data_IF_005282694649
#
_entry.id   IF_005282694649
#
_cell.length_a   1.000
_cell.length_b   1.000
_cell.length_c   1.000
_cell.angle_alpha   90.00
_cell.angle_beta   90.00
_cell.angle_gamma   90.00
#
_symmetry.space_group_name_H-M   'P 1'
#
loop_
_entity.id
_entity.type
_entity.pdbx_description
1 polymer ?
#
# COMPACT_ATOMS: atom_id res chain seq x y z
N UNK A 1 -74.62 -1.75 11.79
CA UNK A 1 -74.25 -1.19 12.77
C UNK A 1 -73.46 -2.09 13.59
N UNK A 2 -71.98 -2.10 13.11
CA UNK A 2 -71.24 -2.81 14.07
C UNK A 2 -70.69 -1.76 15.30
N UNK A 3 -70.69 -1.76 16.36
CA UNK A 3 -69.93 -0.94 17.21
C UNK A 3 -68.76 -1.37 17.33
N UNK A 4 -67.91 0.00 16.61
CA UNK A 4 -66.60 -0.14 16.98
C UNK A 4 -65.63 -0.01 18.46
N UNK A 5 -65.37 -1.51 19.08
CA UNK A 5 -64.90 -1.33 20.42
C UNK A 5 -63.58 -0.65 20.23
N UNK A 6 -63.50 0.87 21.05
CA UNK A 6 -62.24 1.23 20.98
C UNK A 6 -61.41 0.55 22.37
N UNK A 7 -60.09 0.38 21.29
CA UNK A 7 -59.04 -0.25 22.05
C UNK A 7 -58.05 0.53 23.10
N UNK A 8 -58.64 1.36 23.97
CA UNK A 8 -57.80 2.11 24.77
C UNK A 8 -57.33 1.26 26.13
N UNK A 9 -56.34 0.73 25.63
CA UNK A 9 -55.88 -0.18 27.03
C UNK A 9 -55.31 0.73 28.36
N UNK A 10 -56.09 0.83 29.20
CA UNK A 10 -55.92 1.65 30.28
C UNK A 10 -55.02 1.34 31.38
N UNK A 11 -53.69 1.11 30.82
CA UNK A 11 -52.90 1.08 31.60
C UNK A 11 -51.87 2.27 31.25
N UNK A 12 -52.09 3.84 30.91
CA UNK A 12 -51.20 4.21 30.33
C UNK A 12 -50.30 4.60 31.28
N UNK A 13 -49.34 4.42 32.15
CA UNK A 13 -48.45 5.48 33.13
C UNK A 13 -48.48 6.66 32.78
N UNK A 14 -48.80 7.31 33.87
CA UNK A 14 -48.71 9.14 33.52
C UNK A 14 -47.62 9.42 33.02
N UNK A 15 -47.68 10.35 32.63
CA UNK A 15 -46.53 10.91 32.03
C UNK A 15 -45.53 11.90 32.98
N UNK A 16 -44.78 11.29 33.12
CA UNK A 16 -43.87 12.36 34.53
C UNK A 16 -44.12 13.84 34.06
N UNK A 17 -43.85 14.55 35.40
CA UNK A 17 -43.97 15.88 35.33
C UNK A 17 -42.99 16.97 34.42
N UNK A 18 -41.64 16.13 34.03
CA UNK A 18 -40.64 16.51 34.03
C UNK A 18 -40.20 15.49 32.61
N UNK A 19 -39.85 15.27 31.48
CA UNK A 19 -39.28 14.40 30.84
C UNK A 19 -37.51 13.88 31.04
N UNK A 20 -37.16 12.94 31.58
CA UNK A 20 -35.81 12.89 31.96
C UNK A 20 -35.57 12.03 30.54
N UNK A 21 -34.08 12.64 29.90
CA UNK A 21 -33.57 11.71 28.79
C UNK A 21 -32.51 11.02 29.37
N UNK A 22 -32.12 10.75 30.49
CA UNK A 22 -31.35 9.91 31.10
C UNK A 22 -31.49 9.01 31.58
N UNK A 23 -30.37 7.86 30.75
CA UNK A 23 -30.36 6.43 30.45
C UNK A 23 -31.96 5.80 29.60
N UNK A 24 -32.48 6.58 29.06
CA UNK A 24 -33.03 6.58 27.97
C UNK A 24 -32.57 5.78 26.85
N UNK A 25 -31.59 5.87 26.57
CA UNK A 25 -31.08 4.81 25.78
C UNK A 25 -30.51 3.40 25.85
N UNK A 26 -30.29 3.19 27.52
CA UNK A 26 -30.05 1.94 28.52
C UNK A 26 -31.12 1.19 28.04
N UNK A 27 -32.46 2.11 28.12
CA UNK A 27 -33.62 1.17 28.35
C UNK A 27 -34.48 0.62 27.45
N UNK A 28 -33.69 1.96 26.42
CA UNK A 28 -34.59 0.88 24.84
C UNK A 28 -33.64 0.03 24.49
N UNK A 29 -32.83 0.19 24.28
CA UNK A 29 -31.62 -1.08 24.28
C UNK A 29 -32.18 -2.37 24.63
N UNK A 30 -31.91 -2.24 25.88
CA UNK A 30 -32.20 -3.23 26.56
C UNK A 30 -33.51 -4.12 25.98
N UNK A 31 -34.86 -3.67 25.93
CA UNK A 31 -35.95 -4.01 25.22
C UNK A 31 -35.80 -4.37 24.18
N UNK A 32 -35.09 -3.46 23.08
CA UNK A 32 -35.01 -4.18 21.72
C UNK A 32 -34.04 -5.59 22.05
N UNK A 33 -32.99 -5.51 22.05
CA UNK A 33 -32.48 -6.55 22.07
C UNK A 33 -33.36 -7.80 22.96
N UNK A 34 -33.66 -7.44 24.25
CA UNK A 34 -35.30 -8.46 24.35
C UNK A 34 -36.08 -9.50 23.55
N UNK A 35 -36.48 -8.34 22.83
CA UNK A 35 -37.53 -8.53 21.70
C UNK A 35 -36.94 -8.90 20.59
N UNK A 36 -35.96 -8.96 20.07
CA UNK A 36 -35.40 -8.95 18.91
C UNK A 36 -35.46 -8.43 17.77
N UNK A 37 -36.09 -6.66 18.26
CA UNK A 37 -36.65 -6.56 17.18
C UNK A 37 -36.36 -5.62 15.84
N UNK A 38 -34.46 -6.04 15.76
CA UNK A 38 -34.05 -5.73 14.87
C UNK A 38 -32.73 -6.91 14.36
N UNK A 39 -33.66 -8.11 14.51
CA UNK A 39 -33.24 -9.48 13.89
C UNK A 39 -34.03 -9.76 12.68
N UNK A 40 -33.06 -10.08 11.79
CA UNK A 40 -33.48 -10.40 9.86
C UNK A 40 -33.82 -12.07 10.39
N UNK A 41 -35.40 -11.93 10.09
CA UNK A 41 -35.67 -12.70 10.04
C UNK A 41 -35.84 -13.96 9.14
N UNK A 42 -35.20 -13.68 8.01
CA UNK A 42 -35.10 -14.83 7.47
C UNK A 42 -36.00 -15.08 6.04
N UNK A 43 -37.04 -14.34 6.10
CA UNK A 43 -37.93 -14.67 5.41
C UNK A 43 -38.15 -15.20 3.51
N UNK A 44 -38.11 -16.29 2.97
CA UNK A 44 -38.41 -16.57 2.16
C UNK A 44 -38.53 -15.95 0.68
N UNK A 45 -39.65 -14.71 1.34
CA UNK A 45 -40.38 -14.00 0.41
C UNK A 45 -39.28 -12.72 -0.14
N UNK A 46 -38.51 -12.98 -1.47
CA UNK A 46 -37.59 -11.76 -1.68
C UNK A 46 -38.46 -10.30 -1.79
N UNK A 47 -39.44 -10.46 -1.85
CA UNK A 47 -39.91 -8.72 -2.70
C UNK A 47 -40.37 -7.86 -0.75
N UNK A 48 -40.42 -8.66 0.14
CA UNK A 48 -40.17 -8.85 1.07
C UNK A 48 -39.25 -8.32 1.78
N UNK A 49 -37.52 -8.58 2.02
CA UNK A 49 -36.64 -8.49 2.22
C UNK A 49 -36.12 -7.08 0.97
N UNK A 50 -35.40 -6.28 2.47
CA UNK A 50 -34.41 -5.50 1.86
C UNK A 50 -32.84 -5.33 2.86
N UNK A 51 -32.31 -5.31 1.59
CA UNK A 51 -30.74 -5.50 2.51
C UNK A 51 -29.96 -4.52 2.23
N UNK A 52 -28.88 -4.05 3.32
CA UNK A 52 -27.96 -3.11 3.08
C UNK A 52 -27.16 -3.81 3.21
N UNK A 53 -26.08 -3.07 2.34
CA UNK A 53 -24.74 -3.34 1.65
C UNK A 53 -24.05 -2.52 1.99
N UNK A 54 -23.50 -2.55 3.84
CA UNK A 54 -22.69 -1.29 4.37
C UNK A 54 -21.32 -1.53 4.30
N UNK A 55 -20.51 -0.85 3.44
CA UNK A 55 -18.81 -1.08 4.03
C UNK A 55 -18.59 -0.99 5.62
N UNK A 56 -17.88 -2.44 5.67
CA UNK A 56 -17.04 -2.31 7.22
C UNK A 56 -16.28 -1.43 7.45
N UNK A 57 -16.67 -0.65 8.55
CA UNK A 57 -15.35 0.13 9.39
C UNK A 57 -14.39 -0.31 9.07
N UNK A 58 -13.13 0.37 8.73
CA UNK A 58 -11.54 0.11 9.51
C UNK A 58 -11.52 -0.05 10.68
N UNK A 59 -11.25 -0.77 11.48
CA UNK A 59 -10.47 -1.31 12.47
C UNK A 59 -9.78 -0.48 12.69
N UNK A 60 -9.59 0.72 13.32
CA UNK A 60 -7.74 1.21 13.37
C UNK A 60 -7.48 2.42 14.43
N UNK A 61 -8.23 2.85 15.38
CA UNK A 61 -8.48 3.41 16.42
C UNK A 61 -9.59 3.90 16.87
N UNK A 62 -10.21 4.91 17.38
CA UNK A 62 -11.19 5.57 17.56
C UNK A 62 -12.41 5.65 16.73
N UNK A 63 -13.63 5.56 16.49
CA UNK A 63 -14.44 6.11 15.93
C UNK A 63 -14.77 7.60 15.85
N UNK A 64 -14.83 8.34 15.01
CA UNK A 64 -14.74 9.86 14.37
C UNK A 64 -16.51 10.34 14.17
N UNK A 65 -16.47 11.38 14.35
CA UNK A 65 -17.66 12.18 13.89
C UNK A 65 -18.58 11.61 12.40
N UNK A 66 -17.74 11.33 11.68
CA UNK A 66 -17.85 11.13 10.42
C UNK A 66 -18.34 9.48 10.28
N UNK A 67 -17.92 8.69 10.68
CA UNK A 67 -18.38 7.68 11.03
C UNK A 67 -20.07 7.46 11.28
N UNK A 68 -19.92 8.06 12.33
CA UNK A 68 -21.54 8.40 12.89
C UNK A 68 -22.53 9.23 12.19
N UNK A 69 -22.04 9.23 11.21
CA UNK A 69 -23.18 10.47 10.67
C UNK A 69 -23.23 9.64 9.43
N UNK A 70 -22.15 8.63 8.74
CA UNK A 70 -22.94 8.17 7.83
C UNK A 70 -23.63 6.86 8.50
N UNK A 71 -22.86 6.00 9.35
CA UNK A 71 -23.80 5.37 9.72
C UNK A 71 -25.55 5.72 9.87
N UNK A 72 -25.37 6.56 10.79
CA UNK A 72 -26.94 6.89 11.15
C UNK A 72 -28.04 7.70 9.85
N UNK A 73 -27.30 7.62 8.71
CA UNK A 73 -27.77 7.73 7.84
C UNK A 73 -28.21 6.46 7.16
N UNK A 74 -27.82 5.50 7.02
CA UNK A 74 -27.81 4.13 6.72
C UNK A 74 -28.77 3.52 7.61
N UNK A 75 -28.98 4.00 9.12
CA UNK A 75 -29.33 3.36 10.27
C UNK A 75 -30.92 4.01 9.79
N UNK A 76 -31.35 5.06 9.45
CA UNK A 76 -32.18 6.16 9.17
C UNK A 76 -32.99 5.32 7.47
N UNK A 77 -32.67 4.25 7.08
CA UNK A 77 -33.20 4.11 5.83
C UNK A 77 -33.46 2.45 6.25
N UNK A 78 -32.61 2.21 7.02
CA UNK A 78 -33.39 0.71 7.95
C UNK A 78 -34.13 0.91 8.49
N UNK A 79 -34.40 1.65 9.73
CA UNK A 79 -35.91 2.13 10.09
C UNK A 79 -36.58 1.98 9.12
N UNK A 80 -36.79 3.60 8.37
CA UNK A 80 -37.96 3.52 7.59
C UNK A 80 -38.37 2.35 6.50
N UNK A 81 -37.56 1.32 6.56
CA UNK A 81 -37.61 0.18 5.90
C UNK A 81 -38.57 -0.87 6.88
N UNK A 82 -38.83 -0.99 7.67
CA UNK A 82 -38.96 -1.65 8.81
C UNK A 82 -40.28 -1.04 9.08
N UNK A 83 -40.08 0.09 9.12
CA UNK A 83 -41.83 0.49 9.45
C UNK A 83 -42.35 0.15 8.31
N UNK A 84 -41.84 0.05 6.91
CA UNK A 84 -42.85 0.06 5.86
C UNK A 84 -43.21 -1.85 5.94
N UNK A 85 -42.73 -2.14 6.63
CA UNK A 85 -43.12 -3.68 6.35
C UNK A 85 -41.97 -4.69 6.03
N UNK A 86 -41.22 -4.08 6.12
CA UNK A 86 -39.78 -4.78 5.08
C UNK A 86 -38.84 -5.40 6.47
N UNK A 87 -38.78 -6.84 5.66
CA UNK A 87 -37.29 -7.79 6.49
C UNK A 87 -36.31 -7.13 6.33
N UNK A 88 -35.40 -6.31 7.20
CA UNK A 88 -34.46 -6.12 6.50
C UNK A 88 -33.23 -6.36 7.30
N UNK A 89 -32.28 -7.20 6.01
CA UNK A 89 -31.13 -7.47 6.40
C UNK A 89 -29.97 -6.69 6.71
N UNK A 90 -29.21 -6.14 7.77
CA UNK A 90 -28.73 -5.14 8.04
C UNK A 90 -27.33 -5.43 9.37
N UNK A 91 -26.63 -6.30 8.62
CA UNK A 91 -25.49 -7.00 9.47
C UNK A 91 -24.24 -5.78 9.71
N UNK A 92 -23.39 -5.98 10.50
CA UNK A 92 -22.29 -5.46 10.99
C UNK A 92 -21.27 -6.05 10.41
N UNK A 93 -20.36 -5.41 9.59
CA UNK A 93 -18.89 -6.23 9.20
C UNK A 93 -17.81 -5.54 10.06
N UNK A 94 -16.38 -6.00 10.27
CA UNK A 94 -15.54 -5.01 10.54
C UNK A 94 -14.02 -5.22 9.98
N UNK A 95 -13.60 -4.22 9.04
CA UNK A 95 -12.61 -4.39 8.54
C UNK A 95 -11.31 -4.14 9.35
N UNK A 96 -10.36 -5.39 9.82
CA UNK A 96 -9.42 -6.15 10.26
C UNK A 96 -8.08 -5.69 9.87
N UNK A 97 -7.77 -5.02 8.90
CA UNK A 97 -6.75 -5.20 7.88
C UNK A 97 -6.56 -3.51 7.17
N UNK A 98 -5.55 -3.73 6.77
CA UNK A 98 -4.40 -2.89 6.27
C UNK A 98 -3.43 -1.47 6.56
N UNK A 99 -2.89 -1.00 6.36
CA UNK A 99 -2.05 -0.32 6.82
C UNK A 99 -2.63 0.54 7.76
N UNK A 100 -2.91 1.40 8.17
CA UNK A 100 -3.84 1.99 9.08
C UNK A 100 -3.70 1.11 10.20
N UNK A 101 -4.27 -0.05 10.26
CA UNK A 101 -4.46 -0.73 11.25
C UNK A 101 -2.54 -1.51 11.90
N UNK A 102 -1.83 -1.35 11.05
CA UNK A 102 -0.87 -2.10 10.90
C UNK A 102 -0.21 -1.04 11.47
N UNK A 103 -0.22 0.63 11.59
CA UNK A 103 0.81 1.63 11.82
C UNK A 103 0.06 2.16 13.31
N UNK A 104 -1.41 1.57 13.23
CA UNK A 104 -1.93 1.68 14.67
C UNK A 104 -0.81 0.73 15.62
N UNK A 105 -0.48 -0.21 15.45
CA UNK A 105 -0.35 -1.74 16.13
C UNK A 105 1.33 -1.60 16.05
N UNK A 106 2.05 -0.93 15.70
CA UNK A 106 3.21 -0.73 15.54
C UNK A 106 3.78 0.60 16.46
N UNK A 107 2.75 1.51 16.35
CA UNK A 107 2.91 2.77 17.48
C UNK A 107 2.02 2.23 18.62
N UNK A 108 1.52 1.63 19.17
CA UNK A 108 0.39 0.65 20.27
C UNK A 108 1.70 0.31 20.98
N UNK A 109 2.08 -0.85 20.14
CA UNK A 109 3.16 -1.49 20.93
C UNK A 109 4.67 -1.06 21.51
N UNK A 110 4.96 -0.43 19.85
CA UNK A 110 6.17 0.39 19.82
C UNK A 110 7.16 -0.71 18.54
N UNK A 111 6.20 -1.73 17.59
CA UNK A 111 7.38 -2.75 17.45
C UNK A 111 7.49 -2.73 16.12
N UNK A 112 7.98 -3.14 15.07
CA UNK A 112 7.32 -3.21 13.53
C UNK A 112 8.09 -4.62 12.42
N UNK A 113 7.21 -4.81 12.04
CA UNK A 113 7.55 -5.96 11.38
C UNK A 113 8.87 -6.55 10.10
N UNK A 114 9.91 -7.35 11.02
CA UNK A 114 10.82 -8.26 10.12
C UNK A 114 10.49 -8.94 10.06
N UNK A 115 10.49 -9.93 8.38
CA UNK A 115 10.06 -10.91 7.63
C UNK A 115 11.11 -12.23 8.21
N UNK A 116 12.70 -11.39 8.24
CA UNK A 116 13.88 -12.04 8.16
C UNK A 116 13.59 -13.01 9.86
N UNK A 117 13.12 -12.56 10.66
CA UNK A 117 12.98 -13.45 12.04
C UNK A 117 12.05 -14.49 12.11
N UNK A 118 12.45 -15.33 13.09
CA UNK A 118 12.34 -16.20 13.09
C UNK A 118 10.55 -16.24 14.79
N UNK A 119 9.23 -16.95 14.10
CA UNK A 119 8.08 -16.77 15.52
C UNK A 119 9.16 -17.52 17.03
N UNK A 120 8.52 -16.28 17.38
CA UNK A 120 8.22 -16.56 19.15
C UNK A 120 6.95 -16.46 19.70
N UNK A 121 6.98 -17.50 20.63
CA UNK A 121 5.54 -17.66 21.25
C UNK A 121 5.21 -17.14 22.30
N UNK A 122 6.39 -17.09 22.74
CA UNK A 122 6.67 -16.32 24.23
C UNK A 122 6.95 -14.62 24.25
N UNK A 123 6.90 -14.27 22.75
CA UNK A 123 6.89 -12.82 23.06
C UNK A 123 5.97 -11.32 23.24
N UNK A 124 6.60 -11.00 24.49
CA UNK A 124 5.59 -9.79 25.07
C UNK A 124 5.87 -8.63 24.23
N UNK A 125 5.20 -7.72 24.01
CA UNK A 125 5.37 -6.12 23.20
C UNK A 125 6.05 -5.53 24.42
N UNK A 126 7.14 -4.38 24.03
CA UNK A 126 7.63 -3.82 25.74
C UNK A 126 6.70 -2.87 25.64
N UNK A 127 5.74 -1.92 25.49
CA UNK A 127 4.67 -1.46 25.92
C UNK A 127 2.83 -1.74 25.03
N UNK A 128 2.36 -1.15 26.10
CA UNK A 128 0.83 -1.03 26.03
C UNK A 128 0.18 -0.03 25.87
N UNK A 129 -0.35 0.49 24.59
CA UNK A 129 -1.59 1.93 25.18
C UNK A 129 -0.39 3.45 24.94
N UNK A 130 0.30 3.10 23.76
CA UNK A 130 0.81 5.08 23.37
C UNK A 130 -0.25 5.12 22.63
N UNK A 131 -1.10 5.43 22.34
CA UNK A 131 -2.33 6.04 21.91
C UNK A 131 -1.97 7.54 21.11
N UNK A 132 -2.04 7.83 20.06
CA UNK A 132 -1.34 9.00 19.91
C UNK A 132 -0.35 9.69 19.95
N UNK A 133 0.71 8.49 20.62
CA UNK A 133 2.43 8.61 19.71
C UNK A 133 2.67 8.25 19.04
N UNK A 134 3.41 8.99 18.05
CA UNK A 134 4.16 8.31 17.04
C UNK A 134 5.43 8.10 17.65
N UNK A 135 5.76 6.93 17.35
CA UNK A 135 7.25 5.95 17.45
C UNK A 135 7.69 6.30 16.02
N UNK A 136 9.52 6.93 16.09
CA UNK A 136 9.77 6.54 14.89
C UNK A 136 10.60 5.13 14.55
N UNK A 137 10.46 5.06 13.44
CA UNK A 137 10.56 3.41 12.97
C UNK A 137 12.27 2.78 13.32
N UNK A 138 12.73 3.71 14.24
CA UNK A 138 14.09 3.31 14.72
C UNK A 138 14.22 3.20 15.69
N UNK A 139 12.94 3.25 16.69
CA UNK A 139 12.44 3.12 17.94
C UNK A 139 11.96 2.17 18.49
N UNK A 140 11.20 1.28 17.12
CA UNK A 140 10.44 0.10 17.27
C UNK A 140 11.05 -1.04 17.26
N UNK A 141 10.60 -2.08 18.08
CA UNK A 141 11.34 -3.05 17.96
C UNK A 141 10.69 -4.28 16.64
N UNK A 142 11.98 -4.72 16.49
CA UNK A 142 11.71 -5.42 14.97
C UNK A 142 11.26 -6.85 15.42
N UNK A 143 9.90 -7.25 14.80
CA UNK A 143 9.50 -8.89 15.01
C UNK A 143 8.70 -9.45 14.11
N UNK A 144 8.53 -11.13 14.08
CA UNK A 144 8.65 -11.81 13.56
C UNK A 144 7.18 -11.19 12.58
N UNK A 145 6.67 -11.87 11.44
CA UNK A 145 5.75 -11.35 10.78
C UNK A 145 4.25 -12.30 11.61
N UNK A 146 4.87 -12.85 12.20
CA UNK A 146 3.81 -14.26 12.47
C UNK A 146 3.52 -12.89 13.96
N UNK A 147 4.35 -13.07 15.36
CA UNK A 147 4.08 -12.43 16.27
C UNK A 147 3.17 -10.82 15.64
N UNK A 148 3.86 -10.38 15.31
CA UNK A 148 3.10 -9.01 14.39
C UNK A 148 1.45 -8.78 13.84
N UNK A 149 1.14 -9.77 13.52
CA UNK A 149 0.04 -10.59 13.17
C UNK A 149 -1.12 -10.83 14.21
N UNK A 150 -0.72 -11.66 15.09
CA UNK A 150 -1.33 -11.86 16.46
C UNK A 150 -1.68 -10.30 17.43
N UNK A 151 -0.65 -9.67 17.44
CA UNK A 151 -0.71 -8.24 17.90
C UNK A 151 -1.33 -7.45 17.14
N UNK A 152 -1.98 -7.82 15.92
CA UNK A 152 -2.86 -6.83 14.89
C UNK A 152 -4.26 -7.65 15.39
N UNK A 153 -4.48 -8.74 15.42
CA UNK A 153 -5.89 -10.05 15.66
C UNK A 153 -5.81 -9.22 17.49
N UNK A 154 -5.27 -9.14 18.36
CA UNK A 154 -4.90 -8.68 19.74
C UNK A 154 -5.96 -7.39 20.12
N UNK A 155 -5.68 -6.15 19.23
CA UNK A 155 -5.78 -4.63 19.07
C UNK A 155 -6.93 -4.51 18.56
N UNK A 156 -7.41 -5.29 17.45
CA UNK A 156 -9.02 -5.31 16.52
C UNK A 156 -9.25 -5.70 17.40
N UNK A 157 -9.26 -7.03 18.08
CA UNK A 157 -10.45 -7.53 18.67
C UNK A 157 -11.01 -6.50 20.31
N UNK A 158 -10.38 -5.94 20.63
CA UNK A 158 -10.55 -4.58 21.57
C UNK A 158 -11.22 -3.26 20.69
N UNK A 159 -10.76 -3.09 19.79
CA UNK A 159 -11.15 -1.72 19.01
C UNK A 159 -12.65 -2.22 18.45
N UNK A 160 -12.63 -3.19 18.31
CA UNK A 160 -14.51 -3.64 17.76
C UNK A 160 -15.73 -3.81 18.59
N UNK A 161 -15.13 -3.81 20.00
CA UNK A 161 -15.62 -3.86 20.84
C UNK A 161 -15.87 -2.27 21.61
N UNK A 162 -15.14 -1.90 21.41
CA UNK A 162 -15.39 0.17 21.61
C UNK A 162 -16.36 0.23 20.62
N UNK A 163 -16.43 -0.22 19.73
CA UNK A 163 -16.84 0.42 18.23
C UNK A 163 -18.33 -0.41 18.27
N UNK A 164 -18.75 -1.35 18.76
CA UNK A 164 -19.59 -1.55 19.00
C UNK A 164 -20.57 -1.29 20.42
N UNK A 165 -20.34 -1.10 21.15
CA UNK A 165 -20.15 -0.37 22.35
C UNK A 165 -21.02 1.06 22.24
N UNK A 166 -20.14 1.63 21.28
CA UNK A 166 -20.71 3.13 21.10
C UNK A 166 -21.81 2.96 20.13
N UNK A 167 -21.90 2.15 19.26
CA UNK A 167 -22.88 2.07 18.14
C UNK A 167 -24.34 1.81 18.39
N UNK A 168 -24.10 0.53 20.04
CA UNK A 168 -25.05 0.18 20.39
C UNK A 168 -25.83 1.47 21.15
N UNK A 169 -24.90 2.24 21.47
CA UNK A 169 -25.50 3.54 22.45
C UNK A 169 -26.16 4.41 21.58
N UNK A 170 -25.76 5.05 20.20
CA UNK A 170 -26.16 5.19 19.96
C UNK A 170 -27.74 4.29 18.81
N UNK A 171 -27.42 3.44 19.48
CA UNK A 171 -29.30 2.78 19.39
C UNK A 171 -29.27 2.52 17.92
N UNK A 172 -27.84 2.22 16.52
CA UNK A 172 -28.15 1.72 15.25
C UNK A 172 -28.83 0.31 15.26
N UNK A 173 -29.90 0.00 14.60
CA UNK A 173 -30.71 -0.91 14.11
C UNK A 173 -29.97 -2.26 13.11
N UNK A 174 -28.87 -2.66 14.07
CA UNK A 174 -28.12 -3.37 13.54
C UNK A 174 -28.84 -4.61 13.84
N UNK A 175 -28.71 -5.63 12.96
CA UNK A 175 -28.81 -7.46 13.58
C UNK A 175 -27.41 -7.48 13.83
N UNK A 176 -27.02 -7.67 15.45
CA UNK A 176 -25.55 -7.71 16.03
C UNK A 176 -25.37 -9.58 15.77
N UNK A 177 -26.58 -10.23 15.49
CA UNK A 177 -26.57 -11.66 15.66
C UNK A 177 -25.75 -11.79 14.09
N UNK A 178 -25.40 -11.18 13.10
CA UNK A 178 -25.02 -11.27 11.94
C UNK A 178 -23.49 -10.63 11.66
N UNK A 179 -22.70 -11.00 12.87
CA UNK A 179 -21.61 -9.57 12.38
C UNK A 179 -20.36 -10.54 11.69
N UNK A 180 -19.59 -10.03 11.11
CA UNK A 180 -18.49 -10.61 10.12
C UNK A 180 -16.93 -9.81 10.49
N UNK A 181 -15.96 -10.73 10.04
CA UNK A 181 -14.53 -9.71 10.16
C UNK A 181 -14.36 -10.76 9.07
N UNK A 182 -13.40 -9.50 7.80
CA UNK A 182 -13.34 -9.42 7.06
C UNK A 182 -11.96 -10.77 6.79
N UNK A 183 -11.43 -10.84 8.06
CA UNK A 183 -10.24 -11.59 8.14
C UNK A 183 -10.57 -13.12 8.14
N UNK A 184 -12.06 -12.62 8.73
CA UNK A 184 -12.25 -14.45 9.47
C UNK A 184 -12.23 -15.59 8.98
N UNK A 185 -11.89 -16.52 9.42
CA UNK A 185 -12.35 -17.86 8.64
C UNK A 185 -13.38 -18.16 6.95
N UNK A 186 -14.12 -17.90 7.47
CA UNK A 186 -15.49 -17.71 6.21
C UNK A 186 -15.18 -16.93 4.92
N UNK A 187 -14.95 -15.47 5.59
CA UNK A 187 -14.51 -14.67 4.70
C UNK A 187 -13.02 -15.04 3.52
N UNK A 188 -12.35 -15.53 4.37
CA UNK A 188 -10.88 -15.90 3.92
C UNK A 188 -11.56 -17.22 2.82
N UNK A 189 -12.11 -18.23 3.48
CA UNK A 189 -12.24 -19.27 2.31
C UNK A 189 -12.97 -18.69 1.14
N UNK A 190 -14.40 -17.79 1.22
CA UNK A 190 -14.92 -17.53 0.36
C UNK A 190 -14.15 -16.56 -0.46
N UNK A 191 -13.37 -15.94 -0.28
CA UNK A 191 -12.28 -15.13 -1.03
C UNK A 191 -11.36 -15.53 -1.85
N UNK A 192 -10.74 -16.73 -1.30
CA UNK A 192 -9.70 -17.77 -2.13
C UNK A 192 -10.23 -18.32 -3.12
N UNK A 193 -11.21 -19.00 -2.56
CA UNK A 193 -12.20 -19.62 -3.57
C UNK A 193 -12.48 -18.56 -4.74
N UNK A 194 -13.15 -17.47 -4.94
CA UNK A 194 -13.31 -16.80 -5.61
C UNK A 194 -12.38 -16.42 -6.78
N UNK A 195 -10.57 -15.91 -6.14
CA UNK A 195 -9.65 -15.76 -6.74
C UNK A 195 -9.32 -17.50 -7.22
N UNK A 196 -9.41 -18.54 -6.84
CA UNK A 196 -8.97 -19.65 -7.55
C UNK A 196 -10.02 -19.97 -8.84
N UNK A 197 -11.59 -19.20 -8.78
CA UNK A 197 -12.05 -19.65 -10.14
C UNK A 197 -11.49 -18.37 -10.63
N UNK A 198 -11.33 -17.47 -10.45
CA UNK A 198 -10.77 -16.07 -11.30
C UNK A 198 -9.31 -16.55 -11.79
N UNK A 199 -7.97 -17.09 -11.41
CA UNK A 199 -6.96 -17.95 -12.12
C UNK A 199 -7.68 -19.21 -13.38
N UNK A 200 -8.47 -20.21 -12.46
CA UNK A 200 -8.81 -20.68 -13.60
C UNK A 200 -9.41 -20.38 -15.07
N UNK A 201 -10.11 -19.53 -14.86
CA UNK A 201 -11.20 -18.68 -16.28
C UNK A 201 -9.91 -17.82 -16.99
N UNK A 202 -8.38 -17.47 -16.31
CA UNK A 202 -7.52 -16.85 -16.91
C UNK A 202 -7.37 -15.03 -16.52
N UNK A 203 -8.88 -14.92 -15.89
CA UNK A 203 -8.86 -13.65 -15.19
C UNK A 203 -7.79 -13.03 -14.13
N UNK A 204 -7.31 -13.76 -13.60
CA UNK A 204 -6.33 -13.69 -12.16
C UNK A 204 -5.20 -14.26 -13.02
N UNK A 205 -3.90 -13.71 -12.99
CA UNK A 205 -3.05 -13.88 -13.91
C UNK A 205 -1.74 -13.07 -13.27
N UNK A 206 -0.24 -12.99 -12.80
CA UNK A 206 0.61 -13.17 -12.39
C UNK A 206 1.43 -12.09 -13.82
N UNK A 207 1.56 -11.03 -13.42
CA UNK A 207 2.11 -9.86 -14.42
C UNK A 207 3.59 -9.01 -13.92
N UNK A 208 4.91 -9.17 -14.24
CA UNK A 208 5.44 -8.27 -13.52
C UNK A 208 5.20 -6.48 -14.04
N UNK A 209 4.59 -5.85 -12.79
CA UNK A 209 4.54 -4.47 -13.20
C UNK A 209 5.31 -3.97 -11.91
N UNK A 210 5.45 -1.97 -12.11
CA UNK A 210 6.43 -1.41 -11.77
C UNK A 210 4.65 -1.08 -10.36
N UNK A 211 5.48 -1.28 -9.01
CA UNK A 211 4.62 -0.95 -7.50
C UNK A 211 5.31 0.27 -6.58
N UNK A 212 4.79 1.03 -5.92
CA UNK A 212 5.53 1.44 -4.88
C UNK A 212 5.59 1.03 -3.53
N UNK A 213 6.77 1.10 -3.51
CA UNK A 213 7.48 0.54 -1.89
C UNK A 213 8.10 1.05 -1.20
N UNK A 214 7.89 1.40 0.09
CA UNK A 214 8.12 1.74 1.30
C UNK A 214 9.98 1.04 1.61
N UNK A 215 10.50 1.02 1.50
CA UNK A 215 12.11 0.44 2.06
C UNK A 215 12.32 0.32 3.27
N UNK A 216 11.54 0.96 4.59
CA UNK A 216 11.65 1.39 5.89
C UNK A 216 10.81 0.43 6.73
N UNK A 217 9.49 0.54 5.54
CA UNK A 217 8.16 -0.90 6.43
C UNK A 217 8.54 -2.01 5.50
N UNK A 218 9.23 -1.79 4.51
CA UNK A 218 9.22 -3.13 3.49
C UNK A 218 7.72 -3.36 2.95
N UNK A 219 7.15 -2.87 2.65
CA UNK A 219 5.42 -3.03 2.06
C UNK A 219 5.38 -2.32 1.02
N UNK A 220 4.40 -2.66 0.45
CA UNK A 220 3.77 -1.76 -0.76
C UNK A 220 2.94 -0.95 -0.03
N UNK A 221 2.57 0.25 -0.72
CA UNK A 221 2.00 1.41 -0.59
C UNK A 221 1.48 1.71 -1.76
N UNK A 222 0.27 2.16 -1.50
CA UNK A 222 -0.85 2.92 -2.12
C UNK A 222 -0.95 4.00 -3.00
N UNK A 223 -0.76 4.55 -3.96
CA UNK A 223 -1.14 6.07 -3.94
C UNK A 223 -1.75 6.52 -3.24
N UNK A 224 -2.40 6.57 -3.03
CA UNK A 224 -3.25 7.19 -2.22
C UNK A 224 -2.84 7.48 -0.58
N UNK A 225 -1.98 7.09 -0.50
CA UNK A 225 -0.83 6.78 0.69
C UNK A 225 0.61 7.65 0.38
N UNK A 226 0.93 8.46 -0.44
CA UNK A 226 2.04 9.11 -1.23
C UNK A 226 1.71 10.83 -0.60
N UNK A 227 2.91 11.03 0.31
CA UNK A 227 2.78 12.16 0.51
C UNK A 227 3.67 13.03 -0.08
N UNK A 228 3.27 13.88 -1.44
CA UNK A 228 4.48 14.97 -2.01
C UNK A 228 5.02 15.75 -1.07
N UNK A 229 6.81 15.46 -1.29
CA UNK A 229 7.85 16.36 -0.40
C UNK A 229 8.62 16.67 -1.39
N UNK A 230 8.85 18.33 -1.03
CA UNK A 230 9.85 19.14 -1.85
C UNK A 230 11.27 19.11 -1.01
N UNK A 231 12.01 18.57 -2.02
CA UNK A 231 13.37 18.76 -1.44
C UNK A 231 14.21 19.31 -2.53
N UNK A 232 15.48 19.70 -1.73
CA UNK A 232 16.53 20.51 -2.62
C UNK A 232 17.42 19.23 -3.79
N UNK A 233 17.49 19.19 -4.70
CA UNK A 233 18.04 18.87 -5.55
C UNK A 233 18.49 19.46 -6.72
N UNK A 234 20.18 18.81 -7.60
CA UNK A 234 20.83 19.27 -8.20
C UNK A 234 20.45 18.44 -9.94
N UNK A 235 20.58 19.50 -10.89
CA UNK A 235 21.10 18.38 -11.87
C UNK A 235 22.47 17.89 -12.04
N UNK A 236 22.58 17.03 -12.42
CA UNK A 236 23.80 16.60 -12.80
C UNK A 236 23.95 16.17 -14.16
N UNK A 237 25.25 17.13 -14.91
CA UNK A 237 25.01 16.93 -16.09
C UNK A 237 26.23 15.70 -16.69
N UNK A 238 26.05 14.82 -17.52
CA UNK A 238 26.86 12.93 -17.34
C UNK A 238 26.74 13.32 -18.98
N UNK A 239 28.22 12.65 -19.18
CA UNK A 239 28.38 12.50 -20.90
C UNK A 239 28.05 10.69 -20.78
N UNK A 240 27.22 10.26 -21.59
CA UNK A 240 27.48 9.18 -22.40
C UNK A 240 28.78 9.51 -23.78
N UNK A 241 28.65 8.33 -23.95
CA UNK A 241 29.98 8.05 -25.39
C UNK A 241 29.38 7.48 -26.20
N UNK A 242 29.38 7.44 -27.76
CA UNK A 242 29.49 6.75 -28.85
C UNK A 242 30.49 6.07 -28.67
N UNK A 243 30.50 4.93 -30.11
CA UNK A 243 31.62 4.17 -30.04
C UNK A 243 32.59 4.72 -30.42
N UNK A 244 33.03 5.72 -30.89
CA UNK A 244 34.20 6.29 -31.27
C UNK A 244 34.78 7.32 -30.49
N UNK A 245 33.80 7.38 -29.22
CA UNK A 245 33.89 7.95 -28.33
C UNK A 245 33.23 9.22 -28.03
N UNK A 246 32.69 9.91 -29.02
CA UNK A 246 31.81 11.03 -29.38
C UNK A 246 30.64 11.26 -28.16
N UNK A 247 31.28 12.64 -27.29
CA UNK A 247 30.08 12.73 -26.06
C UNK A 247 28.41 13.00 -26.57
N UNK A 248 27.92 12.52 -25.86
CA UNK A 248 26.18 13.30 -25.84
C UNK A 248 25.85 13.09 -24.23
N UNK A 249 25.13 14.17 -24.24
CA UNK A 249 24.95 14.95 -22.42
C UNK A 249 23.51 14.91 -22.37
N UNK A 250 23.26 14.24 -21.17
CA UNK A 250 22.44 13.72 -20.56
C UNK A 250 22.49 15.10 -19.29
N UNK A 251 21.36 15.53 -18.21
CA UNK A 251 20.86 15.67 -17.31
C UNK A 251 20.38 15.34 -16.58
N UNK A 252 20.26 14.92 -15.26
CA UNK A 252 19.77 13.63 -14.38
C UNK A 252 19.80 14.27 -12.84
N UNK A 253 18.67 13.98 -12.30
CA UNK A 253 18.91 14.16 -10.72
C UNK A 253 18.97 13.13 -9.87
N UNK A 254 19.00 11.73 -10.74
CA UNK A 254 19.16 10.57 -9.89
C UNK A 254 20.46 9.73 -11.03
N UNK A 255 22.06 10.39 -10.65
CA UNK A 255 23.35 9.70 -11.15
C UNK A 255 23.44 8.07 -10.39
N UNK A 256 22.95 8.06 -9.39
CA UNK A 256 23.04 6.84 -8.55
C UNK A 256 22.24 5.48 -9.33
N UNK A 257 21.50 5.97 -10.48
CA UNK A 257 20.77 5.29 -11.32
C UNK A 257 21.45 4.63 -12.84
N UNK A 258 22.42 5.29 -12.81
CA UNK A 258 22.97 4.97 -13.95
C UNK A 258 23.58 3.43 -14.23
N UNK A 259 23.45 3.11 -13.44
CA UNK A 259 23.88 0.94 -13.65
C UNK A 259 22.88 0.29 -14.17
N UNK A 260 21.26 1.45 -13.82
CA UNK A 260 20.20 0.87 -14.22
C UNK A 260 20.08 1.35 -15.76
N UNK A 261 20.47 1.98 -16.11
CA UNK A 261 20.24 2.67 -17.48
C UNK A 261 19.63 1.65 -18.57
N UNK A 262 18.66 2.14 -19.30
CA UNK A 262 17.90 0.91 -20.45
C UNK A 262 18.29 1.32 -21.85
N UNK A 263 17.83 2.85 -21.69
CA UNK A 263 18.22 3.50 -22.93
C UNK A 263 18.12 5.59 -22.75
N UNK A 264 18.61 6.05 -23.30
CA UNK A 264 17.92 7.63 -23.62
C UNK A 264 17.11 7.79 -24.36
N UNK A 265 16.54 8.89 -24.07
CA UNK A 265 15.26 8.82 -24.60
C UNK A 265 14.93 10.31 -25.04
N UNK A 266 14.72 11.09 -26.21
CA UNK A 266 14.19 12.06 -26.40
C UNK A 266 13.01 12.59 -27.10
N UNK A 267 12.70 13.47 -27.35
CA UNK A 267 11.34 13.75 -27.96
C UNK A 267 11.51 13.42 -29.76
N UNK A 268 10.77 12.94 -30.37
CA UNK A 268 11.28 12.94 -31.65
C UNK A 268 11.26 14.13 -32.51
N UNK A 269 10.03 15.30 -32.74
CA UNK A 269 9.94 16.34 -32.97
C UNK A 269 11.86 17.42 -32.85
N UNK A 270 12.20 16.76 -31.35
CA UNK A 270 13.38 17.56 -31.47
C UNK A 270 14.87 17.28 -32.20
N UNK A 271 14.96 18.11 -33.03
CA UNK A 271 15.51 18.37 -33.87
C UNK A 271 17.11 17.85 -33.66
N UNK A 272 17.61 18.48 -32.42
CA UNK A 272 18.78 18.19 -32.02
C UNK A 272 19.44 16.63 -31.59
N UNK A 273 18.43 15.27 -31.89
CA UNK A 273 18.63 14.39 -31.52
C UNK A 273 18.29 13.52 -32.40
N UNK A 274 17.54 13.62 -33.65
CA UNK A 274 16.43 12.67 -34.61
C UNK A 274 17.87 12.08 -34.82
N UNK A 275 19.01 12.46 -35.35
CA UNK A 275 20.38 11.85 -36.40
C UNK A 275 20.64 10.76 -35.80
N UNK A 276 20.36 10.97 -33.93
CA UNK A 276 21.13 9.81 -33.34
C UNK A 276 19.99 8.44 -32.93
N UNK A 277 18.82 8.63 -33.41
CA UNK A 277 17.57 7.52 -33.01
C UNK A 277 18.01 6.06 -33.83
N UNK A 278 18.04 5.19 -32.96
CA UNK A 278 18.89 3.91 -33.04
C UNK A 278 20.20 3.62 -33.02
N UNK A 279 20.99 4.53 -32.80
CA UNK A 279 22.37 4.31 -32.23
C UNK A 279 22.59 3.99 -31.21
N UNK A 280 23.81 3.35 -30.61
CA UNK A 280 23.64 3.24 -29.04
C UNK A 280 25.02 4.19 -28.66
N UNK A 281 24.66 4.21 -27.65
CA UNK A 281 25.61 4.48 -26.29
C UNK A 281 26.06 3.87 -25.24
N UNK A 282 27.19 4.51 -24.74
CA UNK A 282 27.79 3.43 -23.28
C UNK A 282 27.62 4.89 -22.15
N UNK A 283 26.84 3.73 -21.18
CA UNK A 283 26.99 5.17 -19.69
C UNK A 283 28.16 4.91 -18.99
N UNK A 284 28.95 5.85 -18.92
CA UNK A 284 29.99 6.31 -17.96
C UNK A 284 29.47 5.17 -16.68
N UNK A 285 31.29 5.12 -16.23
CA UNK A 285 31.61 3.95 -14.91
C UNK A 285 31.62 2.67 -15.55
N UNK A 286 29.83 2.73 -15.93
CA UNK A 286 29.64 1.04 -15.91
C UNK A 286 29.58 0.36 -17.45
N UNK A 287 30.12 1.40 -18.45
CA UNK A 287 29.90 0.98 -19.94
C UNK A 287 28.73 0.11 -20.10
N UNK A 288 27.57 0.51 -19.66
CA UNK A 288 26.47 -0.08 -19.85
C UNK A 288 25.68 0.10 -21.13
N UNK A 289 25.79 -0.02 -22.08
CA UNK A 289 25.13 -0.18 -23.68
C UNK A 289 24.02 0.18 -23.92
N UNK A 290 23.51 1.01 -24.49
CA UNK A 290 21.80 1.55 -24.10
C UNK A 290 21.59 2.26 -25.61
N UNK A 291 20.47 1.99 -26.13
CA UNK A 291 20.09 2.58 -27.63
C UNK A 291 19.61 3.90 -27.04
N UNK A 292 19.66 5.02 -28.27
CA UNK A 292 18.75 6.61 -28.00
C UNK A 292 17.73 5.88 -29.01
N UNK A 293 16.33 6.37 -28.05
CA UNK A 293 14.85 6.08 -28.52
C UNK A 293 14.17 7.62 -28.31
N UNK A 294 13.01 7.32 -29.45
CA UNK A 294 12.11 8.34 -29.80
C UNK A 294 10.91 8.44 -28.93
N UNK A 295 10.40 8.91 -28.12
CA UNK A 295 9.05 8.98 -27.36
C UNK A 295 8.41 10.31 -27.23
N UNK A 296 7.22 10.71 -27.69
CA UNK A 296 6.59 12.24 -27.73
C UNK A 296 6.25 12.36 -26.28
N UNK A 297 6.33 11.67 -24.87
CA UNK A 297 6.31 12.26 -23.35
C UNK A 297 7.43 12.63 -23.47
N UNK A 298 8.88 12.87 -24.01
CA UNK A 298 10.30 13.49 -23.92
C UNK A 298 10.04 14.84 -23.92
N UNK A 299 10.22 15.57 -22.91
CA UNK A 299 10.13 17.34 -22.58
C UNK A 299 11.34 18.06 -23.34
N UNK A 300 11.20 18.62 -24.36
CA UNK A 300 11.90 19.05 -25.22
C UNK A 300 12.78 19.91 -24.53
N UNK A 301 12.31 20.96 -23.46
CA UNK A 301 12.95 22.26 -22.18
C UNK A 301 13.29 21.61 -21.38
N UNK A 302 12.89 19.81 -20.72
CA UNK A 302 13.58 19.99 -19.44
C UNK A 302 14.81 19.49 -19.58
N UNK A 303 15.96 20.02 -18.75
CA UNK A 303 17.16 19.82 -18.94
C UNK A 303 18.14 19.65 -20.36
N UNK A 304 18.52 18.89 -20.80
CA UNK A 304 19.21 18.96 -21.81
C UNK A 304 18.08 18.06 -23.07
N UNK A 305 16.85 18.29 -22.69
CA UNK A 305 15.91 17.67 -24.03
C UNK A 305 16.21 16.21 -24.00
N UNK A 306 16.98 15.50 -23.33
CA UNK A 306 17.31 13.90 -23.69
C UNK A 306 17.73 13.49 -21.97
N UNK A 307 16.64 12.26 -21.70
CA UNK A 307 16.72 12.12 -20.50
C UNK A 307 17.22 10.71 -20.65
N UNK A 308 18.04 9.93 -19.27
CA UNK A 308 18.67 8.63 -19.28
C UNK A 308 16.68 7.86 -18.64
N UNK A 309 16.50 6.84 -19.13
CA UNK A 309 15.72 5.66 -18.40
C UNK A 309 16.13 4.59 -17.91
N UNK A 310 15.84 4.75 -16.71
CA UNK A 310 16.59 3.85 -15.40
C UNK A 310 15.63 2.96 -14.94
N UNK A 311 14.95 1.60 -15.98
CA UNK A 311 13.54 0.88 -14.95
C UNK A 311 12.49 1.83 -15.10
N UNK A 312 12.85 2.17 -13.53
CA UNK A 312 11.58 2.52 -12.71
C UNK A 312 12.28 4.00 -12.11
N UNK A 313 13.02 4.87 -12.25
CA UNK A 313 13.43 5.70 -11.83
C UNK A 313 12.53 6.96 -11.43
N UNK A 314 11.70 7.04 -12.34
CA UNK A 314 9.95 8.06 -12.65
C UNK A 314 8.87 7.27 -12.40
N UNK A 315 8.11 8.11 -12.74
CA UNK A 315 6.59 7.53 -13.15
C UNK A 315 6.50 7.95 -14.74
N UNK A 316 7.61 9.04 -15.30
CA UNK A 316 7.81 8.52 -16.47
C UNK A 316 8.60 7.79 -17.05
N UNK A 317 9.61 7.12 -16.39
CA UNK A 317 10.65 6.24 -17.10
C UNK A 317 9.47 4.74 -17.08
N UNK A 318 8.59 4.64 -15.95
CA UNK A 318 7.61 3.67 -16.18
C UNK A 318 6.71 2.99 -17.74
N UNK A 319 6.63 4.52 -17.64
CA UNK A 319 5.69 4.86 -19.10
C UNK A 319 6.34 4.46 -20.40
N UNK A 320 7.48 4.90 -20.24
CA UNK A 320 8.66 4.79 -21.71
C UNK A 320 9.15 2.88 -21.55
N UNK A 321 8.76 2.68 -20.19
CA UNK A 321 9.52 0.98 -20.41
C UNK A 321 7.94 -0.10 -20.73
N UNK A 322 6.93 0.47 -20.47
CA UNK A 322 5.74 -0.28 -20.93
C UNK A 322 5.45 0.12 -22.39
N UNK A 323 5.66 1.48 -22.98
CA UNK A 323 5.58 1.80 -24.63
C UNK A 323 6.53 0.87 -25.48
N UNK A 324 7.73 1.19 -25.22
CA UNK A 324 9.11 0.98 -25.50
C UNK A 324 9.09 -0.74 -25.52
N UNK A 325 8.74 -1.52 -24.69
CA UNK A 325 9.21 -2.59 -23.80
C UNK A 325 10.75 -2.82 -23.38
N UNK A 326 11.50 -1.55 -22.98
CA UNK A 326 12.76 -1.87 -22.34
C UNK A 326 12.76 -2.93 -21.26
N UNK A 327 13.97 -3.39 -21.24
CA UNK A 327 14.99 -4.22 -20.28
C UNK A 327 14.33 -3.96 -18.84
N UNK A 328 14.18 -4.29 -18.11
CA UNK A 328 14.39 -4.61 -16.68
C UNK A 328 15.20 -4.44 -15.88
N UNK A 329 16.15 -3.56 -15.30
CA UNK A 329 17.43 -3.55 -14.62
C UNK A 329 17.13 -3.34 -13.28
N UNK A 330 16.72 -3.77 -12.45
CA UNK A 330 16.96 -3.51 -11.35
C UNK A 330 18.25 -3.98 -10.21
N UNK A 331 18.68 -2.71 -9.75
CA UNK A 331 20.00 -2.48 -8.67
C UNK A 331 19.60 -2.05 -6.97
N UNK A 332 18.57 -1.74 -7.03
CA UNK A 332 17.93 -1.31 -5.91
C UNK A 332 17.45 -2.73 -5.13
N UNK A 333 17.73 -3.07 -3.64
CA UNK A 333 16.52 -3.70 -3.10
C UNK A 333 15.53 -3.42 -1.96
N UNK A 334 15.10 -4.28 -1.57
CA UNK A 334 13.50 -4.35 -0.86
C UNK A 334 13.97 -3.17 0.03
N UNK A 335 15.59 -3.25 0.66
CA UNK A 335 15.74 -2.51 2.13
C UNK A 335 16.54 -1.22 1.48
N UNK A 336 16.06 -0.92 0.50
CA UNK A 336 16.39 0.65 -0.08
C UNK A 336 18.12 0.35 -0.48
N UNK A 337 18.74 -0.60 -0.57
CA UNK A 337 20.45 -0.55 -0.47
C UNK A 337 20.45 -0.82 -2.42
N UNK A 338 21.56 -0.54 -2.65
CA UNK A 338 21.78 -1.30 -4.18
C UNK A 338 22.27 -2.48 -4.11
N UNK A 339 21.93 -3.66 -4.71
CA UNK A 339 22.58 -4.67 -5.23
C UNK A 339 24.04 -5.05 -5.49
N UNK A 340 24.62 -5.93 -3.90
CA UNK A 340 26.00 -6.50 -4.05
C UNK A 340 26.65 -7.19 -5.21
N UNK A 341 26.10 -7.69 -5.91
CA UNK A 341 26.80 -8.57 -7.26
C UNK A 341 26.53 -7.53 -8.02
N UNK A 342 27.48 -7.77 -8.97
CA UNK A 342 27.63 -6.99 -10.61
C UNK A 342 26.34 -7.52 -11.41
N UNK A 343 25.19 -6.83 -12.12
CA UNK A 343 24.23 -7.22 -12.32
C UNK A 343 25.26 -7.56 -14.09
N UNK A 344 24.29 -8.46 -14.97
CA UNK A 344 25.38 -9.15 -16.14
C UNK A 344 25.51 -8.21 -17.58
N UNK A 345 24.29 -7.11 -17.18
CA UNK A 345 24.38 -6.10 -17.95
C UNK A 345 25.68 -4.96 -17.88
N UNK A 346 26.44 -5.16 -17.21
CA UNK A 346 27.25 -4.23 -16.83
C UNK A 346 28.86 -4.90 -17.11
N UNK A 347 29.14 -4.07 -18.21
CA UNK A 347 30.74 -4.64 -19.14
C UNK A 347 32.12 -4.32 -18.58
N UNK A 348 31.63 -3.51 -17.72
CA UNK A 348 33.38 -3.21 -16.71
C UNK A 348 32.37 -3.42 -15.15
N UNK A 349 33.23 -4.84 -14.72
CA UNK A 349 33.11 -4.82 -13.61
C UNK A 349 34.01 -4.13 -12.82
N UNK A 350 35.12 -3.80 -13.44
CA UNK A 350 35.79 -2.82 -12.20
C UNK A 350 35.90 -1.12 -11.74
N UNK A 351 34.38 -0.92 -12.63
CA UNK A 351 33.87 0.36 -12.15
C UNK A 351 32.85 0.16 -10.58
N UNK A 352 32.84 -1.02 -10.66
CA UNK A 352 32.20 -1.69 -9.21
C UNK A 352 33.04 -2.24 -8.31
N UNK A 353 34.00 -1.25 -7.44
CA UNK A 353 34.75 -1.99 -6.19
C UNK A 353 34.06 -2.48 -5.36
N UNK A 354 33.81 -3.24 -4.94
CA UNK A 354 32.95 -3.83 -3.90
C UNK A 354 32.98 -2.94 -2.93
N UNK A 355 33.81 -2.50 -2.61
CA UNK A 355 33.95 -1.76 -0.95
C UNK A 355 33.70 -0.18 -1.30
N UNK A 356 33.09 -0.09 -2.71
CA UNK A 356 32.29 1.69 -2.95
C UNK A 356 31.45 1.69 -2.49
N UNK A 357 30.73 0.52 -2.68
CA UNK A 357 28.93 0.41 -2.65
C UNK A 357 28.51 -0.34 -1.62
N UNK A 358 29.02 -0.85 -0.81
CA UNK A 358 28.57 -1.34 0.80
C UNK A 358 28.21 -0.27 1.86
N UNK A 359 29.02 0.74 1.82
CA UNK A 359 29.33 1.65 2.42
C UNK A 359 28.38 2.72 2.54
N UNK A 360 27.58 2.82 1.38
CA UNK A 360 26.36 3.92 0.68
C UNK A 360 25.18 3.37 1.10
N UNK A 361 24.63 3.54 2.64
CA UNK A 361 23.44 3.10 2.73
C UNK A 361 22.96 4.27 3.31
N UNK A 362 21.33 4.54 2.64
CA UNK A 362 20.80 5.63 3.16
C UNK A 362 20.66 5.33 4.55
N UNK A 363 22.29 6.60 5.14
CA UNK A 363 21.70 7.05 6.25
C UNK A 363 21.13 8.37 6.40
N UNK A 364 19.97 8.94 6.97
CA UNK A 364 19.20 9.83 7.66
C UNK A 364 19.88 10.80 8.25
N UNK A 365 20.80 10.57 8.79
CA UNK A 365 21.43 11.91 10.30
C UNK A 365 22.65 12.70 9.89
N UNK A 366 23.05 12.67 8.81
CA UNK A 366 24.33 14.06 8.97
C UNK A 366 24.09 15.11 7.59
N UNK A 367 22.66 15.30 7.83
CA UNK A 367 22.84 16.64 6.85
C UNK A 367 23.23 17.77 7.19
N UNK A 368 23.97 18.49 8.79
CA UNK A 368 24.18 19.66 9.02
C UNK A 368 25.67 19.98 8.94
N UNK A 369 26.52 18.93 8.32
CA UNK A 369 28.09 19.46 8.51
C UNK A 369 28.75 19.85 6.98
N UNK A 370 28.09 19.25 6.32
CA UNK A 370 28.35 19.56 4.39
C UNK A 370 28.25 20.78 3.64
N UNK A 371 27.26 21.09 3.74
CA UNK A 371 27.19 22.51 3.31
C UNK A 371 27.62 23.69 2.94
N UNK A 372 28.77 23.59 4.37
CA UNK A 372 29.79 24.49 4.31
C UNK A 372 31.01 24.35 3.63
N UNK A 373 31.19 23.00 2.98
CA UNK A 373 32.69 23.08 2.56
C UNK A 373 32.65 22.91 0.81
N UNK A 374 31.82 23.16 0.07
CA UNK A 374 31.67 23.20 -1.23
C UNK A 374 31.69 24.73 -2.39
N UNK A 375 31.40 25.93 -0.83
CA UNK A 375 31.80 27.23 -1.59
C UNK A 375 33.57 27.43 -1.78
N UNK A 376 34.50 26.52 -1.68
CA UNK A 376 36.16 27.11 -1.60
C UNK A 376 36.58 26.55 -2.72
N UNK A 377 36.18 25.91 -4.37
CA UNK A 377 37.05 25.69 -5.01
C UNK A 377 36.68 26.12 -6.65
N UNK A 378 37.34 27.52 -6.66
CA UNK A 378 37.22 27.45 -8.24
C UNK A 378 38.09 26.86 -9.33
N UNK A 379 38.54 26.20 -9.30
CA UNK A 379 39.19 25.56 -10.30
C UNK A 379 38.79 24.75 -11.39
N UNK A 380 39.22 24.93 -12.49
CA UNK A 380 38.42 23.70 -13.60
C UNK A 380 39.16 22.71 -13.22
N UNK A 381 38.30 21.04 -12.81
CA UNK A 381 38.89 19.96 -12.76
C UNK A 381 38.90 19.01 -14.43
N UNK A 382 39.96 18.69 -14.65
CA UNK A 382 39.72 17.25 -15.19
C UNK A 382 38.32 16.34 -15.21
N UNK A 383 38.02 15.76 -16.71
CA UNK A 383 36.84 15.61 -16.36
C UNK A 383 36.48 14.32 -16.01
N UNK A 384 37.43 13.45 -15.48
CA UNK A 384 37.37 12.28 -14.84
C UNK A 384 37.27 12.45 -13.27
N UNK A 385 38.50 13.80 -12.52
CA UNK A 385 38.24 14.09 -11.27
C UNK A 385 36.66 15.05 -10.99
N UNK A 386 36.41 15.62 -12.47
CA UNK A 386 34.79 16.01 -11.87
C UNK A 386 33.54 15.02 -12.04
N UNK A 387 33.97 13.74 -12.55
CA UNK A 387 33.16 12.54 -12.32
C UNK A 387 33.09 12.03 -11.03
N UNK A 388 34.18 11.99 -10.05
CA UNK A 388 34.42 11.64 -9.27
C UNK A 388 33.59 12.27 -8.10
N UNK A 389 33.90 13.53 -8.11
CA UNK A 389 33.46 14.49 -7.15
C UNK A 389 31.95 14.52 -7.86
N UNK A 390 31.14 14.19 -8.51
CA UNK A 390 30.02 13.76 -9.42
C UNK A 390 28.93 12.96 -8.60
N UNK A 391 29.90 11.71 -8.45
CA UNK A 391 29.73 10.75 -7.62
C UNK A 391 29.70 10.93 -5.80
N UNK A 392 30.42 11.88 -5.82
CA UNK A 392 30.48 12.24 -4.33
C UNK A 392 29.21 13.08 -4.25
N UNK A 393 29.00 14.07 -4.66
CA UNK A 393 27.84 14.64 -4.41
C UNK A 393 26.72 14.06 -4.81
N UNK A 394 26.32 13.27 -5.91
CA UNK A 394 25.27 12.41 -6.41
C UNK A 394 24.64 11.21 -4.76
N UNK A 395 26.01 10.88 -4.64
CA UNK A 395 25.85 9.92 -3.06
C UNK A 395 25.15 11.06 -1.78
N UNK A 396 25.49 12.44 -1.91
CA UNK A 396 25.14 13.26 -1.00
C UNK A 396 23.75 13.61 -0.71
N UNK A 397 23.61 13.56 -2.13
CA UNK A 397 21.73 13.85 -2.64
C UNK A 397 20.92 12.99 -2.65
N UNK A 398 21.50 11.36 -3.19
CA UNK A 398 21.06 10.22 -2.78
C UNK A 398 20.34 9.99 -1.16
N UNK A 399 21.50 10.57 -0.36
CA UNK A 399 21.21 10.61 1.32
C UNK A 399 19.87 11.60 1.70
N UNK A 400 20.20 12.56 0.87
CA UNK A 400 19.19 13.63 1.23
C UNK A 400 17.70 13.35 0.91
N UNK A 401 17.05 12.47 0.00
CA UNK A 401 15.77 12.02 -0.35
C UNK A 401 14.97 11.05 0.20
N UNK A 402 14.33 11.01 1.02
CA UNK A 402 13.55 10.48 1.49
C UNK A 402 12.10 10.21 0.53
N UNK A 403 12.38 10.11 -0.96
CA UNK A 403 11.50 9.41 -1.70
C UNK A 403 11.28 8.23 -1.66
N UNK A 404 10.20 6.97 -1.34
CA UNK A 404 10.18 5.41 -1.97
C UNK A 404 10.77 5.68 -2.55
N UNK A 405 11.95 4.54 -3.00
CA UNK A 405 12.46 4.31 -4.07
C UNK A 405 11.14 2.65 -4.92
N UNK A 406 10.75 3.38 -6.24
CA UNK A 406 9.80 2.05 -6.75
C UNK A 406 10.71 1.58 -7.30
N UNK A 407 10.25 -0.16 -6.41
CA UNK A 407 11.40 -1.45 -6.39
C UNK A 407 10.30 -2.89 -7.11
N UNK A 408 10.92 -3.47 -7.57
CA UNK A 408 10.45 -4.52 -8.67
C UNK A 408 10.36 -5.93 -7.49
N UNK A 409 9.44 -6.68 -7.77
CA UNK A 409 9.20 -8.37 -6.97
C UNK A 409 10.19 -9.01 -7.56
N UNK A 410 10.93 -9.62 -7.19
CA UNK A 410 11.66 -10.97 -8.31
C UNK A 410 11.14 -11.84 -8.36
N UNK A 411 11.01 -12.58 -9.74
CA UNK A 411 10.64 -14.35 -9.64
C UNK A 411 10.88 -15.27 -8.56
N UNK A 412 11.45 -15.31 -7.38
CA UNK A 412 11.71 -15.78 -6.25
C UNK A 412 10.24 -16.66 -5.71
N UNK A 413 9.14 -15.46 -5.53
CA UNK A 413 8.59 -15.96 -4.96
C UNK A 413 7.32 -16.88 -5.88
N UNK A 414 7.76 -16.43 -7.06
CA UNK A 414 7.17 -17.51 -8.15
C UNK A 414 6.44 -18.92 -8.10
N UNK A 415 7.58 -19.60 -7.72
CA UNK A 415 7.54 -21.10 -7.41
C UNK A 415 6.77 -21.32 -6.44
N UNK A 416 7.07 -20.35 -5.05
CA UNK A 416 6.42 -20.92 -3.66
C UNK A 416 4.98 -20.66 -3.35
N UNK A 417 4.71 -19.31 -3.82
CA UNK A 417 3.15 -18.77 -3.84
C UNK A 417 2.53 -20.37 -4.80
N UNK A 418 2.63 -20.66 -5.99
CA UNK A 418 2.57 -21.93 -6.95
C UNK A 418 2.08 -23.06 -5.87
N UNK A 419 2.94 -23.13 -5.63
CA UNK A 419 3.18 -24.52 -4.71
C UNK A 419 2.45 -24.84 -3.67
N UNK A 420 2.46 -23.66 -2.74
CA UNK A 420 1.36 -23.40 -1.73
C UNK A 420 -0.19 -23.50 -2.13
N UNK A 421 -0.19 -22.73 -3.31
CA UNK A 421 -1.73 -22.57 -3.68
C UNK A 421 -2.15 -24.03 -4.34
N UNK A 422 -1.02 -24.59 -4.66
CA UNK A 422 -1.42 -25.99 -5.50
C UNK A 422 -2.02 -27.09 -4.57
N UNK A 423 -1.00 -26.88 -3.15
CA UNK A 423 -1.15 -27.68 -1.94
C UNK A 423 -2.08 -28.02 -1.57
N UNK A 424 -2.46 -26.59 -1.08
CA UNK A 424 -4.16 -26.15 -0.72
C UNK A 424 -5.24 -26.90 -1.55
N UNK A 425 -4.94 -26.93 -2.65
CA UNK A 425 -6.05 -27.16 -3.75
C UNK A 425 -6.27 -28.72 -3.99
N UNK A 426 -5.45 -29.10 -3.46
CA UNK A 426 -4.95 -30.91 -3.71
C UNK A 426 -5.60 -31.26 -2.65
N UNK A 427 -5.45 -30.09 -0.86
CA UNK A 427 -6.31 -30.87 0.14
C UNK A 427 -7.27 -31.11 0.39
N UNK A 428 -8.34 -30.37 -0.70
CA UNK A 428 -9.96 -30.20 -0.71
C UNK A 428 -10.16 -31.07 -1.66
N UNK A 429 -9.97 -32.53 -1.30
CA UNK A 429 -10.92 -33.55 -2.31
C UNK A 429 -12.49 -32.85 -2.30
N UNK A 430 -12.73 -32.35 -3.17
CA UNK A 430 -14.41 -32.04 -3.48
C UNK A 430 -15.16 -33.09 -4.44
N UNK A 431 -16.06 -33.86 -4.23
CA UNK A 431 -17.05 -35.03 -4.60
C UNK A 431 -17.19 -34.70 -5.94
N UNK A 432 -16.97 -35.87 -6.45
CA UNK A 432 -17.14 -35.22 -8.05
C UNK A 432 -18.48 -35.13 -8.70
N UNK A 433 -19.74 -34.73 -7.72
CA UNK A 433 -21.22 -34.19 -8.29
C UNK A 433 -21.58 -33.06 -8.55
N UNK A 434 -21.07 -32.53 -9.23
CA UNK A 434 -21.79 -31.49 -9.47
C UNK A 434 -21.40 -30.31 -10.73
N UNK A 435 -21.28 -31.42 -11.86
CA UNK A 435 -21.41 -31.30 -13.33
C UNK A 435 -22.35 -31.81 -13.73
N UNK A 436 -23.73 -31.07 -13.56
CA UNK A 436 -24.75 -30.76 -14.39
C UNK A 436 -25.65 -30.19 -13.77
N UNK A 437 -26.06 -28.87 -14.48
CA UNK A 437 -26.73 -27.84 -14.27
C UNK A 437 -26.65 -26.40 -13.23
N UNK A 438 -26.52 -25.70 -14.53
CA UNK A 438 -26.43 -24.14 -13.72
C UNK A 438 -27.01 -23.47 -15.83
N UNK A 439 -28.32 -23.58 -16.24
CA UNK A 439 -28.61 -22.39 -17.05
C UNK A 439 -28.37 -21.02 -16.35
#
# INVERSE_FOLDING_TARGET
MTEGKSIINANLTPLPDKVGVDGLEDKWRAVWDEDGTYKFRNTRDRKAVYSIDTPPPTVSGSLHVGHVFSYTHTDVIARYKRMRGYDVFYPMGWDDNGLPTERRVQNYYGVRVDVSLPYDPDFQPPFEGTDGKKIDAKDQVPISRKNFIELCERLTAQDEKLFEALWRKLGLSIDWSQTYHTIGQHPQRVAQKAFLRNLARGEAYQQDAPGLWDVTFQTAVAQAELESREYPGFYHKVAFRFEDGTPIYIETTRPELLAACTSLIANPNDERYKQYFGQYVYSPLFKVKVPILAHPAAEMDKGAGIAMCCTFGDVTDVEWWRDLKLPTRPIIQRNGRIVMDTPDWIEDPGGLCRNRWQDHVLRPQDHRRQAARVRRSGRRADPDQAYDELLREGRQAARDRHLPPVVFEERRYRRQAERRAYRAWQGTRVPPRLHARAL
#
